data_IF_279453273157
#
_entry.id   IF_279453273157
#
_cell.length_a   1.000
_cell.length_b   1.000
_cell.length_c   1.000
_cell.angle_alpha   90.00
_cell.angle_beta   90.00
_cell.angle_gamma   90.00
#
_symmetry.space_group_name_H-M   'P 1'
#
loop_
_entity.id
_entity.type
_entity.pdbx_description
1 polymer ?
#
# COMPACT_ATOMS: atom_id res chain seq x y z
N UNK A 1 -29.40 -29.89 -10.40
CA UNK A 1 -28.73 -29.72 -10.33
C UNK A 1 -27.99 -28.55 -9.68
N UNK A 2 -28.01 -28.54 -8.47
CA UNK A 2 -27.15 -26.91 -7.61
C UNK A 2 -26.32 -26.64 -8.17
N UNK A 3 -25.95 -24.98 -8.91
CA UNK A 3 -24.58 -24.98 -9.24
C UNK A 3 -24.93 -23.53 -8.25
N UNK A 4 -23.84 -24.13 -7.01
CA UNK A 4 -23.03 -23.69 -6.00
C UNK A 4 -22.25 -22.28 -6.78
N UNK A 5 -22.62 -21.39 -6.37
CA UNK A 5 -21.59 -20.24 -6.59
C UNK A 5 -20.58 -20.01 -5.35
N UNK A 6 -19.58 -20.09 -5.13
CA UNK A 6 -19.01 -19.38 -4.67
C UNK A 6 -18.11 -17.61 -4.34
N UNK A 7 -18.47 -17.08 -3.82
CA UNK A 7 -17.65 -15.84 -3.37
C UNK A 7 -16.59 -15.48 -2.54
N UNK A 8 -15.32 -14.93 -3.48
CA UNK A 8 -14.48 -15.05 -2.40
C UNK A 8 -13.48 -13.65 -2.25
N UNK A 9 -13.01 -12.84 -1.41
CA UNK A 9 -12.30 -11.89 -1.34
C UNK A 9 -10.80 -12.04 -0.95
N UNK A 10 -10.02 -11.60 -1.41
CA UNK A 10 -8.04 -11.70 -0.62
C UNK A 10 -7.87 -10.42 -0.93
N UNK A 11 -7.19 -9.66 0.10
CA UNK A 11 -6.65 -8.41 0.32
C UNK A 11 -4.87 -8.87 0.11
N UNK A 12 -4.12 -9.09 -1.26
CA UNK A 12 -2.86 -9.02 -0.36
C UNK A 12 -1.75 -7.90 -0.17
N UNK A 13 -1.21 -7.64 0.59
CA UNK A 13 -0.69 -7.04 1.47
C UNK A 13 0.85 -6.98 0.74
N UNK A 14 1.55 -5.61 0.42
CA UNK A 14 3.06 -5.47 -0.11
C UNK A 14 3.67 -5.24 1.46
N UNK A 15 4.61 -6.22 1.21
CA UNK A 15 5.72 -5.93 2.73
C UNK A 15 6.90 -6.68 1.72
N UNK A 16 7.80 -5.21 1.43
CA UNK A 16 8.92 -5.91 0.77
C UNK A 16 10.18 -5.99 1.74
N UNK A 17 10.43 -7.00 2.04
CA UNK A 17 12.16 -7.52 2.12
C UNK A 17 13.07 -7.49 1.07
N UNK A 18 13.28 -6.45 0.78
CA UNK A 18 14.58 -5.86 0.56
C UNK A 18 15.27 -6.39 -1.36
N UNK A 19 14.08 -6.69 -2.17
CA UNK A 19 14.92 -7.55 -3.31
C UNK A 19 13.51 -6.51 -4.39
N UNK A 20 14.59 -5.72 -4.92
CA UNK A 20 14.34 -5.55 -6.48
C UNK A 20 13.64 -6.89 -7.51
N UNK A 21 12.66 -7.56 -7.34
CA UNK A 21 11.62 -8.65 -8.18
C UNK A 21 10.41 -7.84 -8.60
N UNK A 22 10.00 -7.91 -9.56
CA UNK A 22 8.95 -7.56 -10.55
C UNK A 22 7.73 -8.45 -9.97
N UNK A 23 7.17 -7.66 -9.05
CA UNK A 23 5.92 -8.82 -8.57
C UNK A 23 4.87 -9.51 -9.22
N UNK A 24 5.56 -10.70 -8.91
CA UNK A 24 4.21 -11.88 -8.95
C UNK A 24 3.74 -12.20 -8.18
N UNK A 25 2.55 -11.53 -7.35
CA UNK A 25 1.51 -12.04 -6.13
C UNK A 25 1.23 -13.50 -7.15
N UNK A 26 1.22 -14.53 -6.63
CA UNK A 26 0.90 -15.46 -6.84
C UNK A 26 -0.13 -15.96 -5.69
N UNK A 27 -1.03 -15.42 -5.46
CA UNK A 27 -2.05 -15.40 -4.44
C UNK A 27 -2.50 -17.22 -4.65
N UNK A 28 -2.41 -18.29 -4.37
CA UNK A 28 -2.64 -19.37 -4.70
C UNK A 28 -3.76 -19.47 -3.69
N UNK A 29 -5.18 -19.69 -4.35
CA UNK A 29 -6.46 -19.70 -3.53
C UNK A 29 -6.70 -21.58 -3.55
N UNK A 30 -6.46 -22.12 -2.63
CA UNK A 30 -7.23 -23.69 -2.05
C UNK A 30 -7.91 -23.30 -1.57
N UNK A 31 -9.32 -23.82 -1.88
CA UNK A 31 -10.48 -23.76 -1.26
C UNK A 31 -10.91 -24.83 -1.04
N UNK A 32 -11.62 -25.53 0.27
CA UNK A 32 -11.83 -26.46 0.57
C UNK A 32 -13.29 -26.38 1.08
N UNK A 33 -14.41 -26.72 0.55
CA UNK A 33 -15.96 -26.56 0.58
C UNK A 33 -15.99 -27.67 1.70
N UNK A 34 -16.79 -27.62 2.93
CA UNK A 34 -17.02 -28.90 3.22
C UNK A 34 -18.46 -28.75 3.38
N UNK A 35 -18.52 -30.36 2.37
CA UNK A 35 -19.95 -30.73 2.39
C UNK A 35 -19.82 -32.20 2.68
N UNK A 36 -19.88 -32.97 4.06
CA UNK A 36 -20.07 -34.36 4.33
C UNK A 36 -19.44 -35.05 3.90
N UNK A 37 -18.03 -34.67 2.91
CA UNK A 37 -16.86 -35.37 2.78
C UNK A 37 -15.64 -34.48 2.35
N UNK A 38 -14.20 -34.58 2.40
CA UNK A 38 -13.31 -33.82 1.80
C UNK A 38 -13.13 -34.23 0.34
N UNK A 39 -14.08 -33.71 -0.06
CA UNK A 39 -14.44 -33.98 -1.64
C UNK A 39 -13.85 -32.19 -1.86
N UNK A 40 -13.02 -31.77 -2.57
CA UNK A 40 -12.11 -31.09 -3.61
C UNK A 40 -13.69 -30.86 -4.99
N UNK A 41 -13.88 -29.79 -4.67
CA UNK A 41 -15.10 -28.85 -5.71
C UNK A 41 -14.39 -28.83 -7.01
N UNK A 42 -13.55 -27.83 -6.99
CA UNK A 42 -12.58 -27.05 -7.94
C UNK A 42 -11.06 -26.47 -7.47
N UNK A 43 -10.29 -26.19 -8.24
CA UNK A 43 -8.93 -25.72 -8.12
C UNK A 43 -8.41 -24.85 -9.02
N UNK A 44 -8.40 -23.42 -8.21
CA UNK A 44 -7.96 -22.81 -9.08
C UNK A 44 -6.56 -21.82 -8.64
N UNK A 45 -5.06 -21.88 -9.93
CA UNK A 45 -4.48 -21.18 -9.67
C UNK A 45 -4.56 -20.21 -11.35
N UNK A 46 -4.31 -18.89 -10.79
CA UNK A 46 -3.99 -18.11 -11.43
C UNK A 46 -2.74 -16.66 -11.40
N UNK A 47 -1.76 -16.29 -12.00
CA UNK A 47 -0.95 -15.41 -12.63
C UNK A 47 -1.18 -14.07 -12.87
N UNK A 48 -1.28 -13.33 -12.07
CA UNK A 48 -1.48 -11.97 -12.76
C UNK A 48 -0.69 -10.67 -11.80
N UNK A 49 -0.33 -10.21 -12.85
CA UNK A 49 0.23 -8.45 -12.35
C UNK A 49 -1.03 -7.68 -11.91
N UNK A 50 -0.95 -7.32 -10.70
CA UNK A 50 -1.59 -6.21 -10.10
C UNK A 50 -0.90 -4.90 -9.85
N UNK A 51 -1.38 -4.01 -10.12
CA UNK A 51 -1.14 -2.63 -9.31
C UNK A 51 -1.29 -2.41 -7.79
N UNK A 52 -0.72 -1.36 -7.32
CA UNK A 52 -1.12 -1.12 -6.17
C UNK A 52 -2.66 -0.35 -6.00
N UNK A 53 -3.69 -0.74 -5.62
CA UNK A 53 -4.92 -0.06 -5.64
C UNK A 53 -5.42 -0.37 -4.54
N UNK A 54 -6.74 0.97 -4.26
CA UNK A 54 -8.11 0.78 -2.97
C UNK A 54 -9.05 -0.35 -3.53
N UNK A 55 -9.19 -0.15 -4.93
CA UNK A 55 -10.40 -1.09 -5.71
C UNK A 55 -9.95 -2.26 -5.59
N UNK A 56 -10.67 -2.96 -5.59
CA UNK A 56 -11.68 -4.32 -5.37
C UNK A 56 -11.82 -5.30 -6.94
N UNK A 57 -10.70 -5.78 -7.48
CA UNK A 57 -10.62 -6.30 -9.40
C UNK A 57 -11.69 -8.05 -9.11
N UNK A 58 -12.41 -7.63 -9.23
CA UNK A 58 -13.26 -9.18 -10.25
C UNK A 58 -12.95 -9.68 -11.02
N UNK A 59 -12.80 -11.20 -10.35
CA UNK A 59 -12.92 -11.71 -11.50
C UNK A 59 -13.67 -13.12 -11.76
N UNK A 60 -13.79 -14.41 -12.49
CA UNK A 60 -14.71 -15.33 -12.56
C UNK A 60 -14.04 -16.57 -13.33
N UNK A 61 -13.48 -17.89 -12.60
CA UNK A 61 -13.41 -19.09 -13.44
C UNK A 61 -14.84 -19.84 -13.66
N UNK A 62 -14.95 -20.10 -14.51
CA UNK A 62 -15.83 -21.02 -14.50
C UNK A 62 -15.52 -22.30 -15.17
N UNK A 63 -16.23 -23.50 -14.86
CA UNK A 63 -16.05 -25.24 -15.35
C UNK A 63 -17.53 -25.14 -15.69
N UNK A 64 -17.64 -26.80 -16.25
CA UNK A 64 -18.78 -27.40 -16.65
C UNK A 64 -19.97 -27.35 -15.61
N UNK A 65 -19.58 -27.40 -14.47
CA UNK A 65 -20.38 -27.93 -12.96
C UNK A 65 -20.26 -26.33 -11.78
N UNK A 66 -19.33 -25.41 -11.96
CA UNK A 66 -19.29 -24.81 -11.19
C UNK A 66 -18.42 -23.57 -11.46
N UNK A 67 -18.82 -22.34 -10.99
CA UNK A 67 -18.13 -21.22 -11.41
C UNK A 67 -18.18 -21.02 -9.62
N UNK A 68 -16.88 -20.00 -10.24
CA UNK A 68 -15.87 -19.11 -8.88
C UNK A 68 -15.98 -17.65 -9.37
N UNK A 69 -16.43 -17.17 -8.46
CA UNK A 69 -16.34 -15.18 -8.40
C UNK A 69 -14.91 -15.23 -7.08
N UNK A 70 -14.37 -14.32 -7.68
CA UNK A 70 -13.26 -13.95 -6.88
C UNK A 70 -12.52 -12.61 -6.65
N UNK A 71 -12.63 -11.75 -6.25
CA UNK A 71 -12.05 -10.63 -5.79
C UNK A 71 -10.75 -10.21 -5.08
N UNK A 72 -9.58 -9.88 -5.72
CA UNK A 72 -8.33 -9.31 -5.06
C UNK A 72 -8.25 -7.54 -5.43
N UNK A 73 -7.38 -7.37 -4.17
CA UNK A 73 -6.72 -6.30 -4.09
C UNK A 73 -4.93 -5.95 -3.81
N UNK A 74 -4.46 -5.43 -4.34
CA UNK A 74 -3.09 -5.25 -3.15
C UNK A 74 -3.29 -3.88 -3.04
N UNK A 75 -3.21 -3.54 -1.34
CA UNK A 75 -2.65 -2.18 -0.59
C UNK A 75 -1.39 -2.12 0.05
N UNK A 76 -1.12 -1.14 0.21
CA UNK A 76 0.17 -1.23 0.97
C UNK A 76 -0.36 -0.74 2.58
N UNK A 77 0.73 -1.87 3.09
CA UNK A 77 0.88 -1.54 4.87
C UNK A 77 0.76 0.11 5.44
N UNK A 78 0.45 0.30 6.43
CA UNK A 78 0.66 1.61 6.63
C UNK A 78 1.67 2.72 6.64
N UNK A 79 1.45 3.78 6.01
CA UNK A 79 3.13 4.43 5.95
C UNK A 79 3.57 3.65 5.05
N UNK A 80 3.74 2.87 4.19
CA UNK A 80 4.15 3.01 2.85
C UNK A 80 3.65 2.92 1.86
N UNK A 81 4.09 3.78 0.47
CA UNK A 81 3.44 4.29 -0.53
C UNK A 81 4.50 4.02 -1.91
N UNK A 82 3.18 4.82 -2.79
CA UNK A 82 3.78 4.53 -4.46
C UNK A 82 3.69 3.31 -5.24
N UNK A 83 3.53 2.66 -6.06
CA UNK A 83 3.59 1.83 -6.89
C UNK A 83 3.64 0.28 -6.69
N UNK A 84 4.86 0.77 -5.41
CA UNK A 84 5.06 -1.11 -5.57
C UNK A 84 5.57 -1.01 -3.67
N UNK A 85 4.48 0.12 -2.64
CA UNK A 85 4.89 0.08 -1.34
C UNK A 85 6.15 0.19 -0.68
N UNK A 86 7.45 0.87 -1.22
CA UNK A 86 8.63 1.06 -1.05
C UNK A 86 8.77 2.48 -0.51
N UNK A 87 8.28 3.17 -0.72
CA UNK A 87 8.20 4.45 -0.21
C UNK A 87 7.58 4.63 1.16
N UNK A 88 8.36 4.16 2.23
CA UNK A 88 8.13 4.34 3.89
C UNK A 88 8.13 6.33 3.99
N UNK A 89 7.22 6.79 4.63
CA UNK A 89 6.91 8.11 5.16
C UNK A 89 5.91 7.92 6.49
N UNK A 90 6.44 8.36 7.49
CA UNK A 90 5.18 8.32 8.71
C UNK A 90 5.40 9.69 8.94
N UNK A 91 4.30 10.19 9.06
CA UNK A 91 4.28 11.87 9.61
C UNK A 91 5.29 12.10 11.23
N UNK A 92 5.56 13.33 11.27
CA UNK A 92 6.47 13.90 12.38
C UNK A 92 6.40 15.03 12.67
N UNK A 93 6.03 15.76 14.13
CA UNK A 93 6.26 17.08 14.27
C UNK A 93 7.11 16.99 15.73
N UNK A 94 8.01 16.58 15.60
CA UNK A 94 8.80 16.59 16.58
C UNK A 94 10.50 17.38 16.13
N UNK A 95 11.49 17.10 17.35
CA UNK A 95 12.77 18.00 17.02
C UNK A 95 13.78 17.30 16.50
N UNK A 96 12.87 15.71 15.54
CA UNK A 96 13.34 15.91 14.26
C UNK A 96 12.91 15.20 12.63
N UNK A 97 12.15 16.31 12.84
CA UNK A 97 11.01 16.72 11.90
C UNK A 97 9.72 17.49 12.05
N UNK A 98 9.16 18.38 11.30
CA UNK A 98 7.81 18.70 11.03
C UNK A 98 7.40 18.70 9.22
N UNK A 99 7.02 17.47 10.07
CA UNK A 99 6.36 17.33 8.32
C UNK A 99 5.10 16.21 7.80
N UNK A 100 4.09 16.10 7.20
CA UNK A 100 3.66 15.07 6.27
C UNK A 100 3.77 14.15 5.06
N UNK A 101 2.41 13.52 5.03
CA UNK A 101 3.32 12.64 3.94
C UNK A 101 2.55 12.82 2.66
N UNK A 102 3.09 12.98 1.28
CA UNK A 102 1.94 13.07 0.66
C UNK A 102 1.30 11.37 -0.16
N UNK A 103 0.61 11.56 -0.94
CA UNK A 103 -0.05 10.18 -1.74
C UNK A 103 1.16 9.36 -2.38
N UNK A 104 2.33 9.30 -2.35
CA UNK A 104 3.20 9.49 -3.20
C UNK A 104 4.63 8.52 -1.93
N UNK A 105 3.88 9.22 -1.10
CA UNK A 105 4.72 8.56 0.16
C UNK A 105 6.19 10.12 0.53
N UNK A 106 6.30 10.63 -0.25
CA UNK A 106 7.05 12.02 -0.32
C UNK A 106 6.93 12.80 0.82
N UNK A 107 8.46 13.42 1.16
CA UNK A 107 7.93 14.59 2.41
C UNK A 107 7.38 15.94 2.34
N UNK A 108 6.64 16.21 3.25
CA UNK A 108 5.83 17.48 2.83
C UNK A 108 6.31 18.11 4.00
N UNK A 109 6.95 19.07 4.22
CA UNK A 109 7.21 20.26 5.39
C UNK A 109 5.84 20.92 6.10
N UNK A 110 6.17 20.64 7.25
CA UNK A 110 4.88 21.94 7.54
C UNK A 110 5.58 23.20 7.35
N UNK A 111 4.42 24.88 7.49
CA UNK A 111 4.79 25.65 7.14
C UNK A 111 6.25 25.82 8.47
N UNK A 112 6.58 27.22 7.68
CA UNK A 112 8.01 27.87 8.62
C UNK A 112 8.98 26.62 8.84
N UNK A 113 8.92 25.20 7.86
CA UNK A 113 10.21 24.22 8.13
C UNK A 113 10.47 23.72 6.38
N UNK A 114 11.97 23.48 6.28
CA UNK A 114 12.69 23.01 5.41
C UNK A 114 13.73 22.12 5.40
N UNK A 115 14.15 21.31 4.34
CA UNK A 115 15.80 20.43 4.65
C UNK A 115 14.81 19.47 3.82
N UNK A 116 15.32 18.28 3.96
CA UNK A 116 15.29 17.01 3.41
C UNK A 116 14.36 16.30 4.50
N UNK A 117 14.49 16.61 5.94
CA UNK A 117 13.87 16.28 6.90
C UNK A 117 12.89 17.00 7.70
N UNK A 118 12.49 18.34 7.00
CA UNK A 118 11.85 19.06 7.40
C UNK A 118 12.21 19.72 8.83
N UNK A 119 13.62 19.70 9.39
CA UNK A 119 14.04 19.48 10.97
C UNK A 119 14.88 21.46 10.63
N UNK A 120 14.94 21.85 9.49
CA UNK A 120 15.26 23.70 9.70
C UNK A 120 14.39 24.18 9.83
N UNK A 121 14.31 25.19 9.98
CA UNK A 121 13.35 26.44 10.40
C UNK A 121 13.53 27.52 9.07
N UNK A 122 12.92 27.75 8.65
CA UNK A 122 12.78 28.94 7.42
C UNK A 122 13.10 30.16 8.21
N UNK A 123 14.02 31.09 8.06
CA UNK A 123 14.64 32.44 8.51
C UNK A 123 13.53 33.11 8.23
N UNK A 124 13.28 34.75 9.00
CA UNK A 124 12.31 35.88 8.80
C UNK A 124 12.97 36.29 7.22
N UNK A 125 11.74 36.52 6.07
CA UNK A 125 12.47 37.03 4.84
C UNK A 125 13.27 38.39 4.82
N UNK A 126 14.52 38.76 4.07
CA UNK A 126 15.32 39.44 4.49
C UNK A 126 16.39 38.93 5.48
N UNK A 127 16.61 38.00 6.27
CA UNK A 127 17.49 37.63 7.26
C UNK A 127 19.38 37.15 6.14
N UNK A 128 19.70 37.70 6.18
CA UNK A 128 20.75 37.26 5.28
C UNK A 128 22.34 37.23 5.68
N UNK A 129 22.16 37.78 7.17
CA UNK A 129 23.41 37.74 7.89
C UNK A 129 23.33 37.52 9.60
N UNK A 130 21.91 36.56 9.52
CA UNK A 130 20.94 36.15 11.11
C UNK A 130 21.19 34.39 11.21
N UNK A 131 20.81 34.38 12.16
CA UNK A 131 20.45 33.15 12.07
C UNK A 131 19.05 32.62 12.66
N UNK A 132 17.82 31.29 12.78
CA UNK A 132 17.15 31.42 13.41
C UNK A 132 16.65 30.00 14.21
N UNK A 133 16.30 29.44 15.28
CA UNK A 133 16.11 28.90 15.94
C UNK A 133 14.94 28.17 15.97
N UNK A 134 13.74 28.97 15.44
CA UNK A 134 12.68 29.01 15.00
C UNK A 134 12.02 29.32 13.66
N UNK A 135 10.88 28.80 13.10
CA UNK A 135 10.62 30.07 11.94
C UNK A 135 10.33 30.96 11.95
N UNK A 136 10.47 32.23 10.86
CA UNK A 136 10.00 33.02 10.65
C UNK A 136 10.81 34.36 11.85
N UNK A 137 11.69 33.57 12.77
CA UNK A 137 12.89 34.68 13.16
C UNK A 137 14.19 34.81 12.46
N UNK A 138 15.06 36.06 13.01
CA UNK A 138 16.40 36.12 12.71
C UNK A 138 16.93 37.02 14.00
N UNK A 139 18.01 36.60 14.62
CA UNK A 139 18.99 36.95 15.37
C UNK A 139 19.80 37.26 14.74
#
# INVERSE_FOLDING_TARGET
>A
MASQGIFLRLSCHDSRDGANTPFSCVCVCVYYMRMCANLLIQRLSVQQVLEVSPEWKTNKSESQYTWLEYDFRVTCDPHYYGSGCANLCRPRDDQFGHYTCSETGEIICLSGWQGNYCDKPKCAKGCEHGHCDKPNQCM
#
